data_IF_652798125170
#
_entry.id   IF_652798125170
#
_cell.length_a   1.000
_cell.length_b   1.000
_cell.length_c   1.000
_cell.angle_alpha   90.00
_cell.angle_beta   90.00
_cell.angle_gamma   90.00
#
_symmetry.space_group_name_H-M   'P 1'
#
loop_
_entity.id
_entity.type
_entity.pdbx_description
1 polymer ?
#
# COMPACT_ATOMS: atom_id res chain seq x y z
N UNK A 1 -13.28 -60.67 29.50
CA UNK A 1 -11.76 -60.73 29.45
C UNK A 1 -11.11 -61.79 29.48
N UNK A 2 -10.44 -61.59 28.20
CA UNK A 2 -9.06 -60.91 27.99
C UNK A 2 -8.42 -60.15 26.96
N UNK A 3 -7.62 -59.62 27.11
CA UNK A 3 -7.40 -58.94 26.03
C UNK A 3 -6.14 -59.74 25.16
N UNK A 4 -5.64 -59.68 24.31
CA UNK A 4 -4.63 -58.41 23.19
C UNK A 4 -4.26 -58.70 21.74
N UNK A 5 -3.58 -58.12 21.16
CA UNK A 5 -3.74 -56.86 20.06
C UNK A 5 -2.99 -57.20 18.89
N UNK A 6 -3.27 -56.58 17.62
CA UNK A 6 -2.52 -55.92 16.74
C UNK A 6 -3.01 -54.98 15.98
N UNK A 7 -2.35 -53.84 15.94
CA UNK A 7 -1.38 -53.27 15.26
C UNK A 7 -1.44 -53.45 13.13
N UNK A 8 -1.84 -51.68 12.76
CA UNK A 8 -1.49 -51.58 12.17
C UNK A 8 -1.84 -49.69 12.39
N UNK A 9 -0.76 -49.21 12.18
CA UNK A 9 0.05 -48.65 11.31
C UNK A 9 -0.03 -46.99 10.94
N UNK A 10 0.80 -46.24 11.03
CA UNK A 10 0.36 -44.74 11.68
C UNK A 10 0.36 -44.28 9.77
N UNK A 11 -0.67 -43.57 9.25
CA UNK A 11 -0.30 -42.27 8.84
C UNK A 11 -0.62 -41.08 8.73
N UNK A 12 0.19 -40.51 9.73
CA UNK A 12 -0.48 -39.15 9.75
C UNK A 12 0.71 -38.12 8.97
N UNK A 13 -0.35 -37.59 7.74
CA UNK A 13 0.27 -37.04 7.02
C UNK A 13 0.23 -35.96 7.45
N UNK A 14 1.24 -34.69 7.05
CA UNK A 14 1.53 -33.48 7.49
C UNK A 14 0.21 -32.44 7.05
N UNK A 15 -0.70 -31.97 7.70
CA UNK A 15 -1.74 -30.90 7.70
C UNK A 15 -0.35 -29.51 7.53
N UNK A 16 0.10 -29.03 6.45
CA UNK A 16 0.89 -27.72 6.53
C UNK A 16 0.33 -26.47 7.80
N UNK A 17 0.65 -26.18 8.90
CA UNK A 17 0.30 -25.40 9.62
C UNK A 17 0.81 -24.26 8.68
N UNK A 18 0.25 -23.16 8.31
CA UNK A 18 0.53 -22.12 7.99
C UNK A 18 0.42 -21.15 9.09
N UNK A 19 1.66 -20.61 9.74
CA UNK A 19 2.15 -19.55 10.38
C UNK A 19 0.95 -18.77 10.31
N UNK A 20 -0.08 -18.29 11.23
CA UNK A 20 -1.21 -17.35 11.35
C UNK A 20 -0.16 -16.37 12.06
N UNK A 21 1.02 -15.54 11.62
CA UNK A 21 1.42 -14.54 12.25
C UNK A 21 1.11 -13.07 12.05
N UNK A 22 -0.62 -13.12 11.25
CA UNK A 22 -0.56 -11.61 11.15
C UNK A 22 -1.64 -11.10 11.89
N UNK A 23 -2.33 -12.00 13.00
CA UNK A 23 -3.04 -11.64 14.03
C UNK A 23 -2.83 -10.63 14.94
N UNK A 24 -1.57 -10.18 15.27
CA UNK A 24 -0.45 -9.69 16.21
C UNK A 24 -1.05 -7.80 15.71
N UNK A 25 -0.68 -7.78 14.08
CA UNK A 25 -1.38 -6.51 13.45
C UNK A 25 -2.74 -6.06 13.32
N UNK A 26 -3.42 -6.46 13.28
CA UNK A 26 -4.75 -6.34 13.25
C UNK A 26 -5.80 -5.63 14.12
N UNK A 27 -5.33 -5.52 15.84
CA UNK A 27 -5.56 -4.63 16.58
C UNK A 27 -5.58 -3.25 16.50
N UNK A 28 -4.49 -2.37 15.34
CA UNK A 28 -3.95 -1.16 15.18
C UNK A 28 -5.26 -0.95 14.07
N UNK A 29 -5.90 -1.81 13.59
CA UNK A 29 -7.28 -1.35 12.23
C UNK A 29 -8.10 -0.95 12.38
N UNK A 30 -8.80 -1.52 13.02
CA UNK A 30 -9.84 -1.63 13.65
C UNK A 30 -10.26 -0.51 14.23
N UNK A 31 -9.33 0.22 14.86
CA UNK A 31 -9.03 1.54 15.36
C UNK A 31 -9.36 2.56 14.48
N UNK A 32 -9.59 2.40 13.03
CA UNK A 32 -9.74 2.98 11.98
C UNK A 32 -11.13 3.12 11.36
N UNK A 33 -11.30 1.96 11.49
CA UNK A 33 -12.83 1.90 10.80
C UNK A 33 -14.15 2.34 11.64
N UNK A 34 -14.06 2.76 13.17
CA UNK A 34 -14.87 2.79 14.15
C UNK A 34 -16.12 3.98 13.32
N UNK A 35 -15.75 4.42 12.32
CA UNK A 35 -16.74 5.79 11.68
C UNK A 35 -17.62 5.67 11.01
N UNK A 36 -19.07 6.39 12.10
CA UNK A 36 -20.33 6.15 11.86
C UNK A 36 -20.41 6.17 10.28
N UNK A 37 -21.56 5.39 9.65
CA UNK A 37 -21.74 5.16 8.67
C UNK A 37 -22.62 6.30 7.58
N UNK A 38 -22.27 7.41 8.00
CA UNK A 38 -22.40 8.42 7.16
C UNK A 38 -21.58 9.25 6.20
N UNK A 39 -21.07 8.77 5.37
CA UNK A 39 -20.71 8.64 4.47
C UNK A 39 -21.38 10.00 3.24
N UNK A 40 -21.72 11.34 4.15
CA UNK A 40 -22.20 12.20 3.28
C UNK A 40 -20.65 12.40 2.18
N UNK A 41 -21.46 11.90 0.80
CA UNK A 41 -20.06 12.10 -0.25
C UNK A 41 -19.66 13.75 -0.50
N UNK A 42 -18.55 13.75 0.52
CA UNK A 42 -17.85 15.02 0.94
C UNK A 42 -17.40 15.24 -0.26
N UNK A 43 -17.87 16.42 -1.33
CA UNK A 43 -17.36 16.96 -2.46
C UNK A 43 -15.90 17.59 -2.73
N UNK A 44 -15.01 16.35 -2.34
CA UNK A 44 -13.76 16.85 -2.57
C UNK A 44 -13.32 17.18 -3.81
N UNK A 45 -13.63 18.77 -3.89
CA UNK A 45 -13.18 19.32 -5.12
C UNK A 45 -13.14 20.79 -4.91
N UNK A 46 -13.46 21.27 -3.94
CA UNK A 46 -13.57 22.74 -3.45
C UNK A 46 -12.18 23.24 -2.71
N UNK A 47 -11.35 22.48 -2.71
CA UNK A 47 -10.15 23.64 -2.10
C UNK A 47 -9.82 24.28 -2.78
N UNK A 48 -9.70 24.62 -4.13
CA UNK A 48 -8.90 25.94 -4.78
C UNK A 48 -10.12 26.80 -4.66
N UNK A 49 -11.99 26.46 -4.42
CA UNK A 49 -12.74 27.52 -3.80
C UNK A 49 -12.52 27.98 -2.78
N UNK A 50 -11.72 27.40 -1.63
CA UNK A 50 -11.95 28.04 -0.44
C UNK A 50 -10.49 29.15 0.04
N UNK A 51 -9.71 28.89 -1.20
CA UNK A 51 -8.39 29.52 -1.46
C UNK A 51 -8.89 31.12 -1.74
N UNK A 52 -10.01 31.20 -2.35
CA UNK A 52 -10.66 32.50 -3.52
C UNK A 52 -11.90 33.08 -2.29
N UNK A 53 -11.79 32.71 -1.02
CA UNK A 53 -13.08 33.38 0.08
C UNK A 53 -12.43 34.14 1.41
N UNK A 54 -13.23 35.33 1.08
CA UNK A 54 -12.82 35.78 2.54
C UNK A 54 -12.37 35.64 3.71
N UNK A 55 -11.31 36.03 4.61
CA UNK A 55 -11.02 35.60 5.81
C UNK A 55 -12.08 34.82 7.34
N UNK A 56 -12.59 36.49 7.11
CA UNK A 56 -14.24 35.96 7.74
C UNK A 56 -15.32 34.48 7.34
N UNK A 57 -14.98 34.66 6.02
CA UNK A 57 -16.40 33.57 5.42
C UNK A 57 -15.42 32.20 5.55
N UNK A 58 -13.93 32.02 5.24
CA UNK A 58 -13.34 31.05 5.87
C UNK A 58 -13.87 30.35 7.27
N UNK A 59 -13.39 31.42 8.31
CA UNK A 59 -13.57 31.00 9.32
C UNK A 59 -14.86 30.24 10.14
N UNK A 60 -15.66 30.62 9.03
CA UNK A 60 -17.48 30.27 9.29
C UNK A 60 -17.79 29.06 8.55
N UNK A 61 -16.99 28.85 7.62
CA UNK A 61 -16.67 27.54 7.00
C UNK A 61 -15.92 26.41 7.59
N UNK A 62 -15.51 26.88 8.36
CA UNK A 62 -14.11 25.91 9.15
C UNK A 62 -14.58 25.90 10.31
N UNK A 63 -15.50 26.54 11.10
CA UNK A 63 -16.31 26.46 12.28
C UNK A 63 -17.67 25.64 12.38
N UNK A 64 -18.34 25.75 11.24
CA UNK A 64 -19.13 24.59 10.77
C UNK A 64 -18.73 23.42 10.32
N UNK A 65 -17.84 23.05 9.81
CA UNK A 65 -16.97 21.74 8.99
C UNK A 65 -16.48 21.17 10.06
N UNK A 66 -15.88 22.16 11.59
CA UNK A 66 -15.37 21.80 12.94
C UNK A 66 -16.63 21.02 13.93
N UNK A 67 -17.68 21.74 13.73
CA UNK A 67 -18.91 20.98 14.34
C UNK A 67 -19.49 20.37 13.69
N UNK A 68 -19.47 19.96 12.71
CA UNK A 68 -19.52 18.15 11.87
C UNK A 68 -18.86 17.22 12.16
N UNK A 69 -17.58 17.29 12.53
CA UNK A 69 -16.84 16.38 12.97
C UNK A 69 -16.59 16.18 14.24
N UNK A 70 -17.22 17.09 15.07
CA UNK A 70 -17.12 16.87 16.85
C UNK A 70 -18.70 15.57 16.65
N UNK A 71 -19.61 16.20 15.45
CA UNK A 71 -20.80 15.24 16.09
C UNK A 71 -19.89 14.17 15.43
N UNK A 72 -19.38 13.85 14.35
CA UNK A 72 -19.76 12.53 13.99
C UNK A 72 -18.19 12.05 14.64
N UNK A 73 -17.05 12.37 15.36
CA UNK A 73 -16.08 12.20 16.26
C UNK A 73 -16.21 12.11 17.82
N UNK A 74 -16.75 12.89 17.89
CA UNK A 74 -16.38 13.27 19.68
C UNK A 74 -16.99 12.72 20.66
N UNK A 75 -17.86 11.51 19.94
CA UNK A 75 -18.21 10.00 20.85
C UNK A 75 -17.05 9.03 20.68
N UNK A 76 -16.58 9.14 19.56
CA UNK A 76 -15.66 8.08 19.37
C UNK A 76 -14.76 7.54 20.30
N UNK A 77 -14.72 5.94 20.41
CA UNK A 77 -13.89 5.27 21.72
C UNK A 77 -12.92 4.97 21.43
N UNK A 78 -12.09 5.52 20.57
CA UNK A 78 -10.42 5.95 20.46
C UNK A 78 -10.06 7.29 20.92
N UNK A 79 -9.54 6.92 22.04
CA UNK A 79 -9.13 8.22 22.76
C UNK A 79 -7.58 9.22 21.77
N UNK A 80 -7.16 8.38 20.51
CA UNK A 80 -6.24 9.27 19.45
C UNK A 80 -7.07 10.02 18.54
N UNK A 81 -8.55 9.71 18.36
CA UNK A 81 -8.89 10.41 17.29
C UNK A 81 -9.33 11.98 17.78
N UNK A 82 -10.23 11.62 19.01
CA UNK A 82 -9.93 12.66 19.95
C UNK A 82 -9.39 13.99 20.36
N UNK A 83 -8.30 13.52 20.59
CA UNK A 83 -6.91 14.11 20.92
C UNK A 83 -6.56 14.63 19.67
N UNK A 84 -6.49 14.25 18.29
CA UNK A 84 -6.65 14.57 17.21
C UNK A 84 -6.98 15.53 17.13
N UNK A 85 -8.45 15.66 16.85
CA UNK A 85 -9.23 16.61 16.67
C UNK A 85 -9.66 17.74 17.47
N UNK A 86 -9.17 17.42 19.01
CA UNK A 86 -9.10 18.93 20.04
C UNK A 86 -7.63 19.60 19.43
N UNK A 87 -6.53 18.61 19.50
CA UNK A 87 -5.48 19.47 18.92
C UNK A 87 -5.45 20.05 17.47
N UNK A 88 -5.86 19.71 16.76
CA UNK A 88 -6.35 20.26 15.32
C UNK A 88 -7.55 21.74 15.72
N UNK A 89 -8.60 21.51 16.28
CA UNK A 89 -9.50 22.66 16.91
C UNK A 89 -8.47 23.62 17.75
N UNK A 90 -7.71 23.49 18.36
CA UNK A 90 -6.74 24.35 19.25
C UNK A 90 -6.01 25.21 18.62
N UNK A 91 -5.40 24.93 16.90
CA UNK A 91 -5.15 25.86 15.81
C UNK A 91 -5.64 27.35 16.15
N UNK A 92 -6.80 27.19 15.82
CA UNK A 92 -7.95 28.39 15.34
C UNK A 92 -7.95 28.96 16.90
N UNK A 93 -7.65 28.75 18.23
CA UNK A 93 -7.32 29.91 19.28
C UNK A 93 -6.04 30.63 19.03
N UNK A 94 -5.13 30.10 18.27
CA UNK A 94 -3.60 31.37 18.12
C UNK A 94 -3.85 31.98 16.94
N UNK A 95 -3.66 33.10 16.86
CA UNK A 95 -3.38 34.14 16.39
C UNK A 95 -2.57 33.95 14.76
N UNK A 96 -1.46 32.93 15.56
CA UNK A 96 -0.85 32.60 14.18
C UNK A 96 -0.39 30.59 14.72
N UNK A 97 -0.79 30.26 13.82
CA UNK A 97 -0.87 28.62 14.02
C UNK A 97 0.42 28.02 13.76
N UNK A 98 1.47 28.59 13.26
CA UNK A 98 2.61 28.10 12.87
C UNK A 98 3.32 28.41 13.79
N UNK A 99 3.13 29.62 15.21
CA UNK A 99 3.49 29.40 16.14
C UNK A 99 3.31 28.61 17.57
N UNK A 100 2.21 27.59 17.46
CA UNK A 100 1.98 27.10 17.86
C UNK A 100 2.47 26.02 18.67
N UNK A 101 2.46 25.12 19.93
CA UNK A 101 3.06 24.20 20.18
C UNK A 101 2.77 22.65 19.19
N UNK A 102 1.39 22.73 18.61
CA UNK A 102 0.89 21.77 17.44
C UNK A 102 1.56 22.24 16.15
N UNK A 103 2.39 22.95 15.74
CA UNK A 103 2.80 23.26 14.35
C UNK A 103 3.28 22.59 13.31
N UNK A 104 3.59 21.10 14.05
CA UNK A 104 3.98 20.34 13.70
C UNK A 104 3.33 19.51 12.94
N UNK A 105 1.58 19.33 13.10
CA UNK A 105 0.57 19.12 12.35
C UNK A 105 0.32 19.68 11.24
N UNK A 106 1.09 21.31 11.17
CA UNK A 106 1.35 22.22 9.38
C UNK A 106 2.29 21.46 9.06
N UNK A 107 2.95 20.89 8.85
CA UNK A 107 4.27 20.41 8.31
C UNK A 107 3.75 19.35 6.86
N UNK A 108 4.13 19.94 6.12
CA UNK A 108 3.67 19.15 4.63
C UNK A 108 4.70 17.55 4.77
N UNK A 109 5.83 17.35 5.24
CA UNK A 109 6.06 15.93 5.02
C UNK A 109 5.75 15.19 5.96
N UNK A 110 5.07 15.82 6.96
CA UNK A 110 3.93 14.85 7.90
C UNK A 110 3.08 14.41 7.42
N UNK A 111 2.60 14.71 5.65
CA UNK A 111 1.53 14.82 4.96
C UNK A 111 2.44 13.08 4.39
N UNK A 112 2.94 12.89 3.82
CA UNK A 112 3.78 12.06 2.93
C UNK A 112 3.67 10.38 3.46
N UNK A 113 3.96 10.45 5.22
CA UNK A 113 3.76 8.97 5.14
C UNK A 113 2.37 8.60 5.44
N UNK A 114 1.62 9.63 5.87
CA UNK A 114 -0.14 9.68 6.26
C UNK A 114 -0.77 9.07 5.01
N UNK A 115 -0.25 9.62 3.37
CA UNK A 115 -0.88 9.29 2.17
C UNK A 115 -0.37 7.84 2.03
N UNK A 116 0.89 7.57 2.05
CA UNK A 116 1.12 6.41 1.86
C UNK A 116 0.33 5.08 2.60
N UNK A 117 0.09 5.72 4.27
CA UNK A 117 -0.52 4.70 4.97
C UNK A 117 -2.32 4.51 4.53
N UNK A 118 -2.89 5.76 3.93
CA UNK A 118 -4.17 5.96 3.65
C UNK A 118 -4.20 5.43 1.95
N UNK A 119 -3.27 5.30 0.77
CA UNK A 119 -3.03 4.47 -0.08
C UNK A 119 -2.96 2.98 0.24
N UNK A 120 -2.46 2.53 1.43
CA UNK A 120 -2.28 1.42 1.95
C UNK A 120 -3.65 0.66 2.32
N UNK A 121 -4.33 1.53 3.04
CA UNK A 121 -5.85 1.44 3.89
C UNK A 121 -6.73 1.09 2.84
N UNK A 122 -6.64 2.34 1.56
CA UNK A 122 -7.72 1.96 0.91
C UNK A 122 -7.32 0.37 -0.03
N UNK A 123 -5.77 0.29 -0.74
CA UNK A 123 -6.05 -1.22 -1.25
C UNK A 123 -6.72 -2.55 -0.30
N UNK A 124 -6.26 -1.83 0.80
CA UNK A 124 -7.18 -3.10 2.04
C UNK A 124 -8.27 -3.05 2.52
N UNK A 125 -9.12 -2.11 2.47
CA UNK A 125 -10.39 -1.86 2.34
C UNK A 125 -11.40 -2.10 0.88
N UNK A 126 -10.74 -1.45 -0.21
CA UNK A 126 -10.86 -2.16 -1.30
C UNK A 126 -10.77 -3.48 -1.77
N UNK A 127 -11.81 -4.15 -1.38
CA UNK A 127 -11.51 -5.87 -2.44
C UNK A 127 -11.33 -5.56 -3.94
N UNK A 128 -10.28 -4.70 -4.27
CA UNK A 128 -9.34 -4.36 -5.37
C UNK A 128 -8.72 -5.93 -6.27
N UNK A 129 -8.54 -6.82 -7.01
CA UNK A 129 -8.24 -7.64 -6.78
C UNK A 129 -6.59 -6.86 -7.06
N UNK A 130 -5.82 -7.15 -6.32
CA UNK A 130 -4.27 -7.58 -6.16
C UNK A 130 -3.40 -7.16 -7.15
N UNK A 131 -3.89 -7.27 -8.65
CA UNK A 131 -3.54 -7.32 -9.71
C UNK A 131 -4.35 -6.78 -10.65
N UNK A 132 -4.15 -5.76 -11.46
CA UNK A 132 -5.57 -4.94 -12.44
C UNK A 132 -5.87 -6.35 -13.47
N UNK A 133 -7.16 -6.38 -13.39
CA UNK A 133 -7.77 -7.10 -14.45
C UNK A 133 -7.16 -7.42 -15.47
N UNK A 134 -6.33 -6.70 -16.41
CA UNK A 134 -5.50 -6.55 -17.13
C UNK A 134 -4.51 -7.38 -17.32
N UNK A 135 -3.68 -7.51 -16.00
CA UNK A 135 -2.46 -8.03 -15.75
C UNK A 135 -2.74 -9.82 -15.16
N UNK A 136 -3.99 -9.63 -14.77
CA UNK A 136 -4.17 -10.96 -14.56
C UNK A 136 -4.64 -11.80 -16.21
N UNK A 137 -5.65 -10.56 -17.24
CA UNK A 137 -5.46 -11.70 -18.41
C UNK A 137 -4.26 -11.73 -19.31
N UNK A 138 -2.93 -10.74 -19.31
CA UNK A 138 -2.00 -11.18 -19.40
C UNK A 138 -1.42 -12.49 -19.14
N UNK A 139 -1.26 -12.20 -17.93
CA UNK A 139 -0.52 -13.58 -17.25
C UNK A 139 -1.12 -15.03 -17.73
N UNK A 140 -2.67 -14.97 -17.61
CA UNK A 140 -3.52 -16.29 -17.91
C UNK A 140 -3.31 -16.41 -19.38
N UNK A 141 -3.04 -15.34 -20.39
CA UNK A 141 -2.77 -15.65 -21.73
C UNK A 141 -1.81 -16.17 -21.98
N UNK A 142 -0.21 -15.52 -20.90
CA UNK A 142 0.91 -16.12 -21.57
C UNK A 142 0.83 -17.36 -20.87
N UNK A 143 0.28 -17.72 -20.16
CA UNK A 143 0.60 -19.33 -19.42
C UNK A 143 -0.39 -19.87 -20.61
N UNK A 144 -1.34 -19.74 -20.85
CA UNK A 144 -1.85 -20.39 -22.26
C UNK A 144 -1.07 -21.04 -23.32
N UNK A 145 -0.60 -19.15 -23.70
CA UNK A 145 0.94 -19.27 -25.32
C UNK A 145 1.48 -20.44 -24.78
N UNK A 146 2.61 -20.41 -23.69
CA UNK A 146 3.49 -21.64 -23.06
C UNK A 146 2.85 -23.09 -23.27
N UNK A 147 1.63 -23.32 -22.74
CA UNK A 147 1.15 -24.84 -22.70
C UNK A 147 0.93 -24.98 -24.33
N UNK A 148 0.55 -24.01 -25.20
CA UNK A 148 0.13 -24.54 -26.17
C UNK A 148 1.55 -24.60 -26.80
N UNK A 149 2.87 -24.04 -26.85
CA UNK A 149 3.80 -24.15 -27.27
C UNK A 149 4.52 -25.67 -27.11
N UNK A 150 4.08 -26.05 -25.64
CA UNK A 150 4.58 -27.29 -25.28
C UNK A 150 3.88 -28.74 -26.10
N UNK A 151 2.58 -28.06 -26.37
CA UNK A 151 1.86 -29.27 -27.35
C UNK A 151 2.00 -29.18 -28.46
N UNK A 152 3.46 -28.70 -29.25
CA UNK A 152 3.32 -28.82 -30.37
C UNK A 152 2.67 -28.08 -31.74
N UNK A 153 1.95 -27.19 -31.07
CA UNK A 153 1.12 -25.35 -31.81
C UNK A 153 2.29 -24.99 -32.39
N UNK A 154 3.10 -24.87 -33.39
CA UNK A 154 4.31 -24.02 -33.83
C UNK A 154 3.39 -22.42 -34.27
N UNK A 155 2.37 -22.19 -34.15
CA UNK A 155 1.48 -20.99 -34.31
C UNK A 155 1.83 -20.16 -32.83
N UNK A 156 1.47 -20.78 -31.81
CA UNK A 156 1.58 -20.12 -30.52
C UNK A 156 2.67 -19.82 -30.02
N UNK A 157 4.01 -20.61 -30.35
CA UNK A 157 5.63 -20.12 -30.19
C UNK A 157 6.10 -18.53 -30.95
N UNK A 158 5.26 -18.39 -31.83
CA UNK A 158 5.57 -17.29 -32.58
C UNK A 158 5.18 -16.07 -31.89
N UNK A 159 3.97 -16.05 -31.03
CA UNK A 159 3.93 -14.80 -30.25
C UNK A 159 3.93 -14.79 -28.82
N UNK A 160 4.66 -13.16 -28.66
CA UNK A 160 4.70 -12.98 -27.24
C UNK A 160 4.42 -11.63 -26.61
N UNK A 161 3.33 -11.98 -25.51
CA UNK A 161 2.69 -10.84 -25.26
C UNK A 161 2.96 -9.41 -25.03
N UNK A 162 4.86 -10.06 -24.09
CA UNK A 162 5.92 -8.86 -23.80
C UNK A 162 6.35 -8.20 -24.61
N UNK A 163 6.65 -9.22 -25.97
CA UNK A 163 7.32 -8.00 -26.99
C UNK A 163 6.43 -7.58 -28.18
N UNK A 164 5.15 -8.11 -28.30
CA UNK A 164 4.47 -7.34 -29.45
C UNK A 164 3.41 -6.72 -29.22
N UNK A 165 3.04 -6.73 -27.74
CA UNK A 165 1.87 -5.98 -27.04
C UNK A 165 1.65 -5.04 -25.92
N UNK A 166 2.75 -5.50 -25.35
CA UNK A 166 3.09 -4.72 -23.78
C UNK A 166 4.24 -4.01 -23.95
N UNK A 167 4.84 -3.81 -25.33
CA UNK A 167 6.21 -2.75 -25.45
C UNK A 167 5.20 -1.63 -26.09
N UNK A 168 5.53 -0.43 -24.86
CA UNK A 168 5.28 1.16 -24.72
C UNK A 168 6.36 1.31 -25.92
N UNK A 169 5.58 1.99 -27.28
CA UNK A 169 6.54 2.74 -28.07
C UNK A 169 7.32 4.02 -27.52
N UNK A 170 8.44 3.65 -27.18
CA UNK A 170 9.23 5.31 -26.94
C UNK A 170 10.45 4.90 -25.80
N UNK A 171 10.38 4.20 -25.17
CA UNK A 171 11.60 3.55 -24.52
C UNK A 171 13.14 2.85 -25.02
N UNK A 172 14.09 3.08 -25.31
CA UNK A 172 15.30 2.64 -25.96
C UNK A 172 15.84 1.67 -24.64
N UNK A 173 15.64 0.21 -25.11
CA UNK A 173 16.73 -0.87 -23.79
C UNK A 173 17.51 -0.37 -23.39
N UNK A 174 18.18 -0.25 -22.17
CA UNK A 174 18.99 -0.02 -21.32
C UNK A 174 19.81 -1.35 -21.94
N UNK A 175 21.13 -0.84 -22.49
CA UNK A 175 22.26 -1.31 -22.78
C UNK A 175 22.84 -1.79 -21.35
N UNK A 176 23.28 -3.36 -21.12
CA UNK A 176 23.71 -3.93 -20.03
C UNK A 176 25.21 -3.68 -20.35
N UNK A 177 25.49 -2.37 -19.44
CA UNK A 177 27.32 -2.61 -19.56
C UNK A 177 28.01 -3.56 -19.05
N UNK A 178 29.01 -4.01 -20.19
CA UNK A 178 29.79 -4.82 -20.53
C UNK A 178 30.64 -4.82 -19.41
N UNK A 179 31.29 -5.27 -18.46
CA UNK A 179 32.32 -5.10 -17.51
C UNK A 179 33.33 -6.11 -17.96
N UNK A 180 33.72 -5.72 -19.36
CA UNK A 180 35.23 -6.51 -19.37
C UNK A 180 36.20 -7.04 -18.34
N UNK A 181 35.83 -8.10 -17.74
CA UNK A 181 37.16 -8.25 -16.78
C UNK A 181 38.36 -8.95 -17.70
N UNK A 182 39.02 -8.11 -17.90
CA UNK A 182 40.73 -8.10 -18.41
C UNK A 182 41.56 -8.34 -17.04
N UNK A 183 41.77 -9.84 -17.26
CA UNK A 183 43.26 -10.67 -16.41
C UNK A 183 44.20 -10.44 -17.31
N UNK A 184 44.69 -9.43 -16.88
CA UNK A 184 46.43 -9.50 -16.96
C UNK A 184 47.21 -8.41 -16.12
N UNK A 185 48.19 -8.91 -16.01
CA UNK A 185 49.38 -8.59 -14.61
C UNK A 185 49.44 -9.69 -13.53
N UNK A 186 50.48 -10.91 -13.69
CA UNK A 186 51.98 -10.73 -13.80
C UNK A 186 53.00 -9.47 -12.86
N UNK A 187 52.48 -10.90 -11.36
CA UNK A 187 53.48 -10.53 -10.17
C UNK A 187 54.54 -11.23 -10.53
N UNK A 188 55.65 -10.96 -11.13
CA UNK A 188 57.11 -11.18 -10.50
C UNK A 188 57.92 -10.92 -9.10
N UNK A 189 57.58 -11.84 -8.33
CA UNK A 189 58.30 -11.69 -6.86
C UNK A 189 59.57 -12.43 -6.83
N UNK A 190 61.22 -11.92 -7.15
CA UNK A 190 61.81 -12.37 -6.58
C UNK A 190 63.35 -11.15 -6.08
N UNK A 191 63.37 -11.31 -5.34
CA UNK A 191 64.63 -10.39 -4.57
C UNK A 191 64.72 -9.17 -4.81
N UNK A 192 65.75 -8.57 -3.82
CA UNK A 192 66.61 -9.00 -2.33
C UNK A 192 66.52 -7.99 -1.25
N UNK A 193 67.23 -8.66 -0.06
CA UNK A 193 68.26 -8.66 0.43
C UNK A 193 68.53 -9.66 1.42
#
# INVERSE_FOLDING_TARGET
MPATPANNARVAEDMMDVDDTCTTSMMSLAAITNAPNSLHRAQFGQISSLRKMEPEQLVRVLLEYGRQLQADYGASPNPIIREGLVHTFSLLAYADPAQSPIAALLDPAACEPLARLVDAAIVATENAPRMSALECICRHTGALLAELSTRRNGTASLLSLKRDFLRVPGFPPHEPHEHGCTSAGAESEARPM
#
